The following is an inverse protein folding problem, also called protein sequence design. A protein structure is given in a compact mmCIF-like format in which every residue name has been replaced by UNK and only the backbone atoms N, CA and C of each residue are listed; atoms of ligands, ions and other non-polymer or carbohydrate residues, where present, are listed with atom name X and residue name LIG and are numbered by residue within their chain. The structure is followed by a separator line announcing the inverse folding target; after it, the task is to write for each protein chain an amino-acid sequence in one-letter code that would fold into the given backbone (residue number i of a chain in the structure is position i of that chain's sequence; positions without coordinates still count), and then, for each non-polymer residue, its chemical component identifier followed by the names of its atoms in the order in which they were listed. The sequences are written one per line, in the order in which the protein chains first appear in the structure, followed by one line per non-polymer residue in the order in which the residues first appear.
data_IF_650409611267
#
_entry.id   IF_650409611267
#
_cell.length_a   1.000
_cell.length_b   1.000
_cell.length_c   1.000
_cell.angle_alpha   90.00
_cell.angle_beta   90.00
_cell.angle_gamma   90.00
#
_symmetry.space_group_name_H-M   'P 1'
#
loop_
_entity.id
_entity.type
_entity.pdbx_description
1 polymer ?
#
# COMPACT_ATOMS: atom_id res chain seq x y z
N UNK A 1 -12.54 -5.09 15.86
CA UNK A 1 -11.87 -5.03 14.62
C UNK A 1 -11.81 -6.76 14.37
N UNK A 2 -12.00 -7.82 14.83
CA UNK A 2 -12.41 -9.31 13.76
C UNK A 2 -13.45 -9.16 12.73
N UNK A 3 -14.61 -8.16 13.21
CA UNK A 3 -15.91 -8.00 12.06
C UNK A 3 -15.26 -6.95 11.14
N UNK A 4 -14.55 -6.09 11.24
CA UNK A 4 -13.95 -4.97 10.22
C UNK A 4 -13.26 -6.35 8.89
N UNK A 5 -12.55 -6.70 9.25
CA UNK A 5 -11.49 -7.88 8.91
C UNK A 5 -12.46 -8.73 7.69
N UNK A 6 -13.54 -9.47 8.29
CA UNK A 6 -14.35 -10.50 7.84
C UNK A 6 -14.97 -9.46 6.69
N UNK A 7 -16.02 -8.28 7.24
CA UNK A 7 -16.23 -7.87 6.23
C UNK A 7 -15.76 -7.49 4.97
N UNK A 8 -15.02 -6.61 5.27
CA UNK A 8 -14.12 -6.08 4.48
C UNK A 8 -12.83 -6.56 3.15
N UNK A 9 -12.62 -7.99 3.81
CA UNK A 9 -11.04 -8.50 3.36
C UNK A 9 -10.45 -7.90 3.48
N UNK A 10 -10.22 -6.87 4.68
CA UNK A 10 -8.98 -5.82 4.83
C UNK A 10 -7.87 -7.11 5.66
N UNK A 11 -6.71 -7.03 5.72
CA UNK A 11 -5.69 -7.80 6.44
C UNK A 11 -5.25 -7.32 7.83
N UNK A 12 -4.81 -8.05 8.91
CA UNK A 12 -4.92 -8.02 10.10
C UNK A 12 -4.20 -6.98 10.09
N UNK A 13 -3.04 -7.06 9.55
CA UNK A 13 -1.78 -5.96 9.78
C UNK A 13 -2.46 -4.12 9.06
N UNK A 14 -3.36 -4.43 8.32
CA UNK A 14 -4.21 -3.00 7.93
C UNK A 14 -5.13 -2.37 8.75
N UNK A 15 -5.94 -2.99 9.66
CA UNK A 15 -6.67 -2.69 10.24
C UNK A 15 -6.17 -2.43 11.80
N UNK A 16 -4.87 -3.27 11.90
CA UNK A 16 -3.90 -2.20 13.18
C UNK A 16 -3.21 -0.99 12.90
N UNK A 17 -2.98 -1.10 11.26
CA UNK A 17 -2.55 0.41 11.45
C UNK A 17 -3.56 1.83 11.23
N UNK A 18 -4.63 1.24 11.59
CA UNK A 18 -5.66 2.33 11.22
C UNK A 18 -5.87 3.45 11.88
N UNK A 19 -6.16 4.80 11.34
CA UNK A 19 -6.06 6.02 12.43
C UNK A 19 -7.35 6.63 12.66
N UNK A 20 -7.68 6.98 12.99
CA UNK A 20 -9.43 7.88 12.75
C UNK A 20 -9.38 8.34 11.50
N UNK A 21 -8.32 9.32 10.59
CA UNK A 21 -8.38 10.49 9.99
C UNK A 21 -8.74 9.15 8.76
N UNK A 22 -8.73 8.04 8.74
CA UNK A 22 -8.54 6.83 7.23
C UNK A 22 -9.97 6.44 7.27
N UNK A 23 -11.19 6.51 8.56
CA UNK A 23 -12.35 6.11 8.53
C UNK A 23 -13.27 7.51 8.46
N UNK A 24 -13.77 7.17 7.65
CA UNK A 24 -15.14 8.28 7.04
C UNK A 24 -16.69 7.56 7.44
N UNK A 25 -17.50 7.32 8.42
CA UNK A 25 -18.50 7.69 8.92
C UNK A 25 -19.73 8.11 8.20
N UNK A 26 -19.22 9.07 7.60
CA UNK A 26 -20.09 9.41 6.92
C UNK A 26 -20.41 8.85 5.76
N UNK A 27 -19.98 8.73 4.90
CA UNK A 27 -19.22 8.10 3.58
C UNK A 27 -19.52 6.35 3.50
N UNK A 28 -19.08 6.42 4.84
CA UNK A 28 -19.35 4.39 5.43
C UNK A 28 -17.73 3.86 4.69
N UNK A 29 -16.31 4.61 4.32
CA UNK A 29 -15.37 4.31 3.89
C UNK A 29 -14.45 4.44 4.51
N UNK A 30 -13.51 3.18 4.33
CA UNK A 30 -12.43 2.90 5.37
C UNK A 30 -11.58 3.39 4.00
N UNK A 31 -10.37 3.82 4.46
CA UNK A 31 -8.78 4.57 3.08
C UNK A 31 -7.73 3.36 3.64
N UNK A 32 -7.27 2.75 3.34
CA UNK A 32 -5.72 1.73 3.25
C UNK A 32 -4.91 2.47 2.59
N UNK A 33 -4.08 2.87 3.30
CA UNK A 33 -2.96 3.44 2.15
C UNK A 33 -1.75 2.51 2.57
N UNK A 34 -1.83 1.71 0.93
CA UNK A 34 -0.64 1.10 0.94
C UNK A 34 0.91 1.73 1.20
N UNK A 35 1.39 1.86 1.36
CA UNK A 35 2.54 2.26 1.97
C UNK A 35 3.80 1.46 1.59
N UNK A 36 3.98 0.64 1.82
CA UNK A 36 5.08 -0.81 1.62
C UNK A 36 4.95 -1.12 0.37
N UNK A 37 4.04 -1.38 -0.13
CA UNK A 37 3.80 -2.23 -1.52
C UNK A 37 4.49 -1.03 -2.87
N UNK A 38 3.93 0.51 -2.71
CA UNK A 38 4.03 1.17 -3.62
C UNK A 38 5.73 1.52 -3.83
N UNK A 39 5.97 1.92 -2.77
CA UNK A 39 7.60 2.29 -2.16
C UNK A 39 8.64 0.90 -2.88
N UNK A 40 8.28 -0.46 -2.21
CA UNK A 40 8.91 -1.68 -2.68
C UNK A 40 8.73 -1.50 -4.24
N UNK A 41 7.91 -1.33 -4.74
CA UNK A 41 7.71 -1.35 -6.14
C UNK A 41 8.55 -0.15 -6.87
N UNK A 42 8.21 1.01 -6.57
CA UNK A 42 8.94 1.93 -7.07
C UNK A 42 10.19 1.82 -6.82
N UNK A 43 11.10 1.52 -5.68
CA UNK A 43 12.85 1.17 -5.39
C UNK A 43 12.54 -0.17 -6.86
N UNK A 44 12.12 -1.19 -6.76
CA UNK A 44 12.71 -2.32 -8.12
C UNK A 44 12.50 -1.27 -9.38
N UNK A 45 11.00 -0.36 -9.89
CA UNK A 45 11.49 0.17 -10.58
C UNK A 45 12.40 0.95 -11.53
N UNK A 46 12.68 1.71 -10.38
CA UNK A 46 14.35 2.67 -10.70
C UNK A 46 15.60 1.86 -10.70
N UNK A 47 15.87 0.65 -9.74
CA UNK A 47 16.66 -0.12 -9.92
C UNK A 47 16.62 -0.58 -11.24
N UNK A 48 15.60 -1.17 -12.30
CA UNK A 48 15.34 -2.05 -13.26
C UNK A 48 15.65 -1.21 -14.89
N UNK A 49 15.11 0.00 -14.19
CA UNK A 49 15.74 1.26 -15.51
C UNK A 49 17.23 1.43 -15.83
N UNK A 50 17.78 1.85 -14.04
CA UNK A 50 18.98 2.20 -14.19
C UNK A 50 20.00 1.66 -14.67
N UNK A 51 19.92 -0.09 -14.46
CA UNK A 51 20.76 -1.08 -15.57
C UNK A 51 20.31 -0.74 -16.76
N UNK A 52 19.31 -0.61 -17.43
CA UNK A 52 19.02 -0.69 -18.74
C UNK A 52 19.93 0.26 -19.09
N UNK A 53 19.74 1.46 -18.55
CA UNK A 53 20.49 2.37 -18.91
C UNK A 53 22.15 2.18 -18.97
N UNK A 54 22.73 1.58 -18.34
CA UNK A 54 24.10 0.87 -18.21
C UNK A 54 24.18 -0.08 -19.07
N UNK A 55 23.51 -0.56 -19.45
CA UNK A 55 23.67 -2.00 -20.70
C UNK A 55 23.87 -0.84 -22.20
N UNK A 56 22.66 0.06 -22.16
CA UNK A 56 22.75 1.00 -23.40
C UNK A 56 23.99 1.79 -23.61
N UNK A 57 24.96 2.06 -22.59
CA UNK A 57 26.00 2.80 -22.57
C UNK A 57 27.42 2.09 -22.79
N UNK A 58 27.52 0.87 -23.29
CA UNK A 58 28.45 -0.14 -23.55
C UNK A 58 28.15 -0.60 -24.76
#
# INVERSE_FOLDING_TARGET
MLYIGLYTGIRIAEVLALTRVDVDLKNKTITIKKQLHDEIENYIKQNRQLLSYQYQMN
#
